data_IF_436429599869
#
_entry.id   IF_436429599869
#
_cell.length_a   1.000
_cell.length_b   1.000
_cell.length_c   1.000
_cell.angle_alpha   90.00
_cell.angle_beta   90.00
_cell.angle_gamma   90.00
#
_symmetry.space_group_name_H-M   'P 1'
#
loop_
_entity.id
_entity.type
_entity.pdbx_description
1 polymer ?
#
# COMPACT_ATOMS: atom_id res chain seq x y z
N UNK A 1 1.77 10.93 21.24
CA UNK A 1 2.45 11.92 20.50
C UNK A 1 2.49 10.22 19.49
N UNK A 2 1.62 10.57 18.34
CA UNK A 2 1.55 9.02 17.13
C UNK A 2 3.04 9.37 16.34
N UNK A 3 4.08 7.97 16.64
CA UNK A 3 5.03 8.42 15.25
C UNK A 3 4.44 7.65 13.92
N UNK A 4 4.84 8.70 13.24
CA UNK A 4 4.69 8.07 11.52
C UNK A 4 5.57 6.66 11.08
N UNK A 5 5.01 5.48 10.60
CA UNK A 5 6.22 4.81 9.84
C UNK A 5 5.80 4.79 8.59
N UNK A 6 7.30 4.71 8.51
CA UNK A 6 7.45 4.46 6.39
C UNK A 6 7.81 2.94 6.10
N UNK A 7 7.58 2.49 5.34
CA UNK A 7 8.38 1.86 3.90
C UNK A 7 8.37 1.27 3.11
N UNK A 8 9.03 1.72 2.22
CA UNK A 8 9.37 1.57 0.66
C UNK A 8 9.25 0.37 0.51
N UNK A 9 8.46 -0.39 -0.46
CA UNK A 9 8.78 -1.54 -0.74
C UNK A 9 8.35 -1.57 -2.74
N UNK A 10 8.79 -2.50 -3.10
CA UNK A 10 8.90 -2.54 -5.00
C UNK A 10 7.71 -3.65 -5.32
N UNK A 11 6.78 -3.02 -6.15
CA UNK A 11 5.79 -4.19 -6.53
C UNK A 11 6.57 -5.01 -7.46
N UNK A 12 5.81 -6.54 -7.39
CA UNK A 12 6.67 -7.15 -7.86
C UNK A 12 5.66 -8.43 -8.58
N UNK A 13 4.30 -7.97 -8.60
CA UNK A 13 3.59 -8.37 -9.64
C UNK A 13 3.48 -7.99 -10.72
N UNK A 14 3.36 -8.65 -11.95
CA UNK A 14 3.10 -8.03 -13.24
C UNK A 14 2.41 -7.12 -13.43
N UNK A 15 0.83 -7.06 -13.14
CA UNK A 15 -0.21 -6.03 -13.44
C UNK A 15 -0.03 -4.81 -12.77
N UNK A 16 0.92 -4.69 -11.70
CA UNK A 16 0.94 -3.77 -10.51
C UNK A 16 -0.29 -3.39 -9.47
N UNK A 17 -0.40 -1.73 -9.64
CA UNK A 17 -1.08 -1.86 -8.73
C UNK A 17 -3.04 -1.76 -9.28
N UNK A 18 -3.40 -2.04 -10.50
CA UNK A 18 -4.46 -2.57 -10.69
C UNK A 18 -5.62 -2.42 -9.85
N UNK A 19 -6.70 -2.37 -10.65
CA UNK A 19 -8.12 -2.08 -10.04
C UNK A 19 -8.12 -3.48 -8.63
N UNK A 20 -7.83 -4.59 -9.15
CA UNK A 20 -8.29 -5.77 -8.02
C UNK A 20 -7.16 -5.61 -6.78
N UNK A 21 -5.61 -5.54 -7.47
CA UNK A 21 -4.68 -5.30 -6.56
C UNK A 21 -4.97 -4.16 -5.28
N UNK A 22 -5.33 -3.12 -5.90
CA UNK A 22 -5.74 -1.67 -5.08
C UNK A 22 -6.77 -2.05 -4.31
N UNK A 23 -7.66 -3.07 -4.64
CA UNK A 23 -8.97 -2.75 -4.03
C UNK A 23 -8.37 -3.82 -2.90
N UNK A 24 -7.76 -4.88 -3.05
CA UNK A 24 -7.12 -6.08 -1.98
C UNK A 24 -6.27 -4.90 -0.52
N UNK A 25 -5.48 -4.15 -1.41
CA UNK A 25 -4.67 -3.10 -0.65
C UNK A 25 -5.58 -2.55 0.61
N UNK A 26 -6.85 -1.65 0.07
CA UNK A 26 -7.52 -0.61 0.57
C UNK A 26 -8.28 -1.58 1.91
N UNK A 27 -8.62 -2.89 1.23
CA UNK A 27 -9.67 -3.70 2.31
C UNK A 27 -8.30 -4.22 3.66
N UNK A 28 -7.47 -4.60 3.18
CA UNK A 28 -6.81 -5.14 3.89
C UNK A 28 -6.54 -3.67 4.87
N UNK A 29 -5.94 -2.98 4.40
CA UNK A 29 -5.10 -1.43 5.07
C UNK A 29 -6.78 -0.83 6.34
N UNK A 30 -7.89 -1.12 5.52
CA UNK A 30 -9.05 -1.14 6.30
C UNK A 30 -9.36 -1.86 8.04
N UNK A 31 -8.89 -2.59 7.65
CA UNK A 31 -8.87 -3.84 9.04
C UNK A 31 -7.92 -3.22 10.47
N UNK A 32 -7.51 -1.93 10.19
CA UNK A 32 -6.17 -1.70 11.35
C UNK A 32 -6.60 -0.38 11.60
N UNK A 33 -6.55 -0.18 12.67
CA UNK A 33 -6.78 1.38 13.61
C UNK A 33 -5.47 2.20 13.47
N UNK A 34 -5.02 2.28 11.76
CA UNK A 34 -4.15 3.46 11.70
C UNK A 34 -4.68 4.10 10.05
N UNK A 35 -3.90 5.52 10.02
CA UNK A 35 -4.11 6.46 9.02
C UNK A 35 -3.13 5.82 8.20
N UNK A 36 -3.32 5.51 6.47
CA UNK A 36 -2.25 4.93 5.90
C UNK A 36 -2.71 5.86 4.39
N UNK A 37 -1.35 5.43 4.62
CA UNK A 37 -0.94 6.57 2.81
C UNK A 37 0.15 5.96 1.74
N UNK A 38 0.10 6.16 0.67
CA UNK A 38 1.05 5.38 -0.26
C UNK A 38 1.72 6.48 -1.12
N UNK A 39 2.81 6.64 -0.82
CA UNK A 39 3.39 7.99 -2.43
C UNK A 39 4.08 7.40 -3.31
N UNK A 40 4.37 7.48 -4.36
CA UNK A 40 4.78 7.22 -5.43
C UNK A 40 5.53 8.33 -5.57
N UNK A 41 6.92 8.62 -6.65
CA UNK A 41 7.15 10.05 -7.20
C UNK A 41 6.47 11.32 -6.83
N UNK A 42 6.42 11.45 -5.43
CA UNK A 42 5.90 12.74 -5.11
C UNK A 42 4.29 12.92 -4.66
N UNK A 43 3.71 12.16 -5.25
CA UNK A 43 2.32 11.92 -5.13
C UNK A 43 1.79 11.08 -3.94
N UNK A 44 0.94 11.67 -3.10
CA UNK A 44 0.47 10.50 -2.04
C UNK A 44 -0.79 10.76 -1.99
N UNK A 45 -1.37 9.33 -1.62
CA UNK A 45 -2.94 9.24 -1.84
C UNK A 45 -3.13 8.14 -0.75
N UNK A 46 -4.33 8.30 -0.14
CA UNK A 46 -5.32 7.91 1.17
C UNK A 46 -4.97 6.13 0.32
N UNK A 47 -4.65 5.21 1.27
CA UNK A 47 -4.78 4.21 1.20
C UNK A 47 -6.09 3.38 1.30
N UNK A 48 -7.34 4.33 1.95
CA UNK A 48 -8.61 4.30 1.67
C UNK A 48 -9.03 4.22 0.17
N UNK A 49 -8.68 4.65 -0.87
CA UNK A 49 -9.43 5.27 -1.75
C UNK A 49 -8.46 4.28 -2.88
N UNK A 50 -9.65 3.47 -3.42
CA UNK A 50 -8.80 2.69 -4.89
C UNK A 50 -8.77 3.20 -5.86
N UNK A 51 -9.17 4.17 -6.32
CA UNK A 51 -9.30 5.10 -7.04
C UNK A 51 -7.85 6.03 -7.01
N UNK A 52 -7.76 6.61 -5.97
CA UNK A 52 -6.49 7.25 -5.46
C UNK A 52 -5.11 6.43 -5.77
N UNK A 53 -4.78 4.99 -5.21
CA UNK A 53 -3.70 4.00 -5.45
C UNK A 53 -3.73 3.77 -6.87
N UNK A 54 -4.55 3.57 -7.79
CA UNK A 54 -4.85 3.25 -9.42
C UNK A 54 -3.90 4.33 -9.72
N UNK A 55 -4.62 5.27 -9.35
CA UNK A 55 -4.05 6.81 -9.85
C UNK A 55 -2.16 7.46 -10.00
N UNK A 56 -1.83 6.12 -9.06
CA UNK A 56 -0.46 6.23 -8.82
C UNK A 56 0.43 5.93 -10.12
N UNK A 57 -0.36 4.82 -10.60
CA UNK A 57 -0.04 4.32 -11.88
C UNK A 57 1.55 3.16 -11.46
N UNK A 58 1.47 2.87 -10.69
CA UNK A 58 2.47 1.72 -9.60
C UNK A 58 2.27 0.33 -10.91
N UNK A 59 3.57 0.08 -11.59
CA UNK A 59 3.28 -0.72 -12.19
C UNK A 59 4.50 -1.74 -12.00
N UNK A 60 5.34 -3.20 -11.97
CA UNK A 60 6.11 -3.78 -12.29
C UNK A 60 7.37 -3.16 -12.22
N UNK A 61 8.00 -3.04 -11.17
CA UNK A 61 9.42 -2.55 -11.06
C UNK A 61 9.27 -1.25 -10.36
N UNK A 62 8.44 -0.28 -10.21
CA UNK A 62 8.30 0.51 -9.58
C UNK A 62 8.34 0.63 -7.77
N UNK A 63 8.40 1.50 -7.32
CA UNK A 63 8.75 1.56 -6.08
C UNK A 63 7.43 2.29 -5.41
N UNK A 64 7.14 2.09 -4.14
CA UNK A 64 5.58 3.02 -3.67
C UNK A 64 6.23 2.85 -2.32
N UNK A 65 6.11 3.67 -1.19
CA UNK A 65 6.53 4.11 0.18
C UNK A 65 4.91 3.85 0.75
N UNK A 66 5.27 3.15 1.95
CA UNK A 66 3.82 3.41 2.57
C UNK A 66 3.86 3.66 3.57
N UNK A 67 3.10 4.53 4.19
CA UNK A 67 3.01 5.55 5.72
C UNK A 67 1.93 5.02 6.27
N UNK A 68 2.37 5.00 7.83
CA UNK A 68 1.16 4.73 8.95
C UNK A 68 1.10 5.66 10.14
N UNK A 69 -0.12 5.92 10.62
CA UNK A 69 0.26 6.87 11.55
C UNK A 69 -1.25 5.69 12.42
N UNK A 70 -0.63 6.41 13.77
CA UNK A 70 -2.13 5.19 14.89
C UNK A 70 -1.66 4.16 15.79
N UNK A 71 -2.42 3.56 16.53
CA UNK A 71 -2.73 2.56 17.41
C UNK A 71 -2.19 1.47 16.75
N UNK A 72 -2.26 0.95 15.18
CA UNK A 72 -1.65 -0.27 14.79
C UNK A 72 -1.06 -0.18 13.16
N UNK A 73 -0.32 1.11 13.73
CA UNK A 73 0.43 1.56 12.55
C UNK A 73 1.61 0.69 12.13
N UNK A 74 2.13 -0.04 13.19
CA UNK A 74 3.53 -0.82 12.99
C UNK A 74 2.56 -1.96 12.34
N UNK A 75 1.63 -2.83 12.78
CA UNK A 75 0.89 -4.21 12.27
C UNK A 75 0.21 -3.84 10.85
N UNK A 76 -0.03 -2.47 11.03
CA UNK A 76 -0.57 -1.83 9.11
C UNK A 76 0.74 -2.26 8.23
N UNK A 77 1.40 -1.55 8.40
CA UNK A 77 2.66 -1.52 7.79
C UNK A 77 3.47 -2.82 7.46
N UNK A 78 3.39 -3.74 8.63
CA UNK A 78 3.54 -5.05 8.15
C UNK A 78 2.82 -5.77 7.01
N UNK A 79 1.90 -6.16 7.49
CA UNK A 79 0.44 -6.76 6.59
C UNK A 79 0.38 -6.36 5.37
N UNK A 80 0.58 -4.77 4.93
CA UNK A 80 0.66 -4.10 3.79
C UNK A 80 2.03 -4.63 2.76
N UNK A 81 2.95 -4.58 4.02
CA UNK A 81 4.58 -4.84 2.63
C UNK A 81 4.22 -6.36 2.75
N UNK A 82 3.87 -7.46 3.22
CA UNK A 82 3.62 -8.80 3.19
C UNK A 82 2.72 -8.65 2.02
N UNK A 83 1.39 -8.43 1.63
CA UNK A 83 1.06 -8.39 0.72
C UNK A 83 1.33 -7.41 -0.73
N UNK A 84 2.09 -6.57 -0.67
CA UNK A 84 2.85 -6.55 -2.16
C UNK A 84 4.17 -7.79 -2.40
N UNK A 85 4.60 -7.61 -1.80
CA UNK A 85 6.12 -8.75 -1.38
C UNK A 85 5.16 -10.19 -1.69
N UNK A 86 4.09 -10.81 -1.26
CA UNK A 86 3.14 -11.60 -2.28
C UNK A 86 2.35 -11.67 -3.36
N UNK A 87 2.90 -10.28 -4.29
CA UNK A 87 2.31 -10.23 -5.08
C UNK A 87 0.88 -9.72 -5.41
N UNK A 88 0.13 -9.70 -4.19
CA UNK A 88 -1.34 -9.48 -4.04
C UNK A 88 -2.11 -10.51 -3.96
N UNK A 89 -1.06 -11.84 -3.81
CA UNK A 89 -1.82 -13.75 -4.11
C UNK A 89 -2.74 -13.61 -5.76
N UNK A 90 -1.46 -12.66 -6.88
CA UNK A 90 -1.34 -13.08 -8.16
C UNK A 90 0.18 -14.09 -8.10
N UNK A 91 -0.16 -14.74 -9.46
CA UNK A 91 0.44 -16.03 -9.61
C UNK A 91 2.05 -15.28 -10.46
N UNK A 92 1.72 -13.74 -10.42
CA UNK A 92 2.96 -13.56 -11.34
C UNK A 92 2.96 -11.79 -10.95
#
# INVERSE_FOLDING_TARGET
MTERLTRTVDISNQRGLHARASAKFVKLAATFDAEVKVTKDGSTVDARSIMGLMMLAAGLGCCIEISAEGPQAAEAIEALTQLVEDRFDEER
#
